data_IF_311382278547
#
_entry.id   IF_311382278547
#
_cell.length_a   1.000
_cell.length_b   1.000
_cell.length_c   1.000
_cell.angle_alpha   90.00
_cell.angle_beta   90.00
_cell.angle_gamma   90.00
#
_symmetry.space_group_name_H-M   'P 1'
#
loop_
_entity.id
_entity.type
_entity.pdbx_description
1 polymer ?
#
# COMPACT_ATOMS: atom_id res chain seq x y z
N UNK A 1 -15.77 2.38 -18.97
CA UNK A 1 -14.45 1.41 -18.41
C UNK A 1 -13.79 2.05 -17.77
N UNK A 2 -13.97 2.03 -16.33
CA UNK A 2 -12.97 2.30 -15.11
C UNK A 2 -11.80 1.94 -15.44
N UNK A 3 -10.72 2.84 -16.19
CA UNK A 3 -9.62 2.27 -16.03
C UNK A 3 -8.95 1.88 -14.66
N UNK A 4 -8.85 0.50 -13.81
CA UNK A 4 -8.44 0.40 -13.42
C UNK A 4 -7.62 0.91 -12.26
N UNK A 5 -7.85 2.05 -11.33
CA UNK A 5 -6.76 2.64 -11.24
C UNK A 5 -5.03 1.83 -10.96
N UNK A 6 -4.72 2.51 -11.90
CA UNK A 6 -3.12 1.75 -11.72
C UNK A 6 -2.49 1.69 -10.53
N UNK A 7 -2.66 2.67 -9.59
CA UNK A 7 -1.92 2.89 -8.53
C UNK A 7 -2.80 1.93 -7.73
N UNK A 8 -3.91 1.58 -7.46
CA UNK A 8 -4.67 1.03 -6.53
C UNK A 8 -4.53 -0.44 -6.85
N UNK A 9 -4.17 -0.74 -8.34
CA UNK A 9 -3.68 -2.42 -8.41
C UNK A 9 -2.36 -2.70 -8.07
N UNK A 10 -1.36 -1.66 -8.24
CA UNK A 10 -0.03 -1.53 -7.76
C UNK A 10 0.06 -1.23 -6.74
N UNK A 11 -0.56 -1.05 -5.88
CA UNK A 11 -0.48 -0.87 -4.17
C UNK A 11 -1.16 -2.70 -3.38
N UNK A 12 -1.98 -2.90 -4.37
CA UNK A 12 -2.77 -4.20 -3.69
C UNK A 12 -1.85 -5.37 -4.20
N UNK A 13 -1.20 -5.67 -5.24
CA UNK A 13 0.05 -6.52 -5.86
C UNK A 13 1.31 -6.08 -4.40
N UNK A 14 1.74 -5.20 -4.75
CA UNK A 14 2.56 -4.96 -3.62
C UNK A 14 2.43 -5.64 -2.17
N UNK A 15 1.19 -5.28 -2.04
CA UNK A 15 0.61 -5.54 -0.35
C UNK A 15 0.57 -7.00 -0.40
N UNK A 16 -0.10 -7.79 -1.61
CA UNK A 16 0.14 -9.75 -1.42
C UNK A 16 1.09 -10.51 -1.37
N UNK A 17 2.26 -9.33 -1.74
CA UNK A 17 3.37 -10.10 -2.24
C UNK A 17 4.27 -9.96 -0.37
N UNK A 18 3.90 -9.00 0.21
CA UNK A 18 4.40 -8.35 1.60
C UNK A 18 3.85 -9.53 2.32
N UNK A 19 4.74 -10.10 3.30
CA UNK A 19 4.45 -10.75 4.50
C UNK A 19 4.41 -9.61 5.60
N UNK A 20 3.63 -10.27 6.52
CA UNK A 20 3.84 -9.55 8.20
C UNK A 20 4.52 -9.29 8.42
N UNK A 21 5.61 -10.73 8.72
CA UNK A 21 7.14 -11.00 9.16
C UNK A 21 7.94 -9.74 8.91
N UNK A 22 8.11 -9.57 6.97
CA UNK A 22 8.87 -9.04 6.59
C UNK A 22 8.48 -7.20 6.82
N UNK A 23 7.49 -6.98 6.98
CA UNK A 23 6.92 -5.82 7.41
C UNK A 23 7.38 -5.87 9.38
N UNK A 24 7.89 -6.45 9.88
CA UNK A 24 8.19 -6.28 11.21
C UNK A 24 7.04 -6.77 12.21
N UNK A 25 6.14 -7.37 11.70
CA UNK A 25 5.07 -7.57 13.02
C UNK A 25 5.34 -9.02 12.90
N UNK A 26 5.13 -9.30 14.13
CA UNK A 26 4.92 -10.79 14.69
C UNK A 26 3.05 -11.39 14.50
N UNK A 27 3.48 -12.57 13.82
CA UNK A 27 2.25 -13.16 13.03
C UNK A 27 2.11 -13.96 14.47
N UNK A 28 1.46 -13.23 15.39
CA UNK A 28 0.98 -14.16 16.71
C UNK A 28 -0.43 -14.45 16.66
N UNK A 29 -0.71 -15.97 16.68
CA UNK A 29 -1.69 -16.59 16.55
C UNK A 29 -2.93 -16.11 16.63
N UNK A 30 -3.83 -16.15 15.40
CA UNK A 30 -4.95 -16.01 15.13
C UNK A 30 -5.35 -16.30 13.79
N UNK A 31 -6.03 -17.19 13.78
CA UNK A 31 -7.03 -17.52 12.29
C UNK A 31 -6.85 -16.79 11.34
N UNK A 32 -5.89 -16.26 10.49
CA UNK A 32 -5.27 -14.87 9.32
C UNK A 32 -6.33 -15.57 8.22
N UNK A 33 -7.56 -14.61 7.86
CA UNK A 33 -7.76 -15.12 6.86
C UNK A 33 -7.40 -14.64 5.43
N UNK A 34 -6.28 -14.04 5.29
CA UNK A 34 -5.32 -13.40 4.47
C UNK A 34 -4.04 -13.77 4.59
N UNK A 35 -3.40 -14.25 3.62
CA UNK A 35 -1.78 -14.79 3.83
C UNK A 35 -0.93 -13.81 3.78
N UNK A 36 -0.96 -12.53 2.68
CA UNK A 36 -0.33 -11.34 3.29
C UNK A 36 -0.89 -10.09 4.09
N UNK A 37 -0.15 -8.93 4.34
CA UNK A 37 -0.25 -7.86 4.99
C UNK A 37 -1.88 -7.62 4.95
N UNK A 38 -2.36 -7.23 6.10
CA UNK A 38 -3.81 -6.08 6.06
C UNK A 38 -3.46 -5.11 5.73
N UNK A 39 -4.79 -4.32 4.94
CA UNK A 39 -4.63 -2.96 5.19
C UNK A 39 -4.42 -2.06 5.90
N UNK A 40 -5.24 -2.94 7.44
CA UNK A 40 -5.29 -1.96 8.51
C UNK A 40 -3.72 -1.95 8.93
N UNK A 41 -2.65 -2.91 8.93
CA UNK A 41 -1.69 -3.20 9.31
C UNK A 41 -0.42 -2.35 8.56
N UNK A 42 -0.45 -2.37 6.88
CA UNK A 42 -0.28 -1.50 6.40
C UNK A 42 -0.07 -0.09 6.69
N UNK A 43 -1.88 0.32 6.78
CA UNK A 43 -1.96 1.87 7.18
C UNK A 43 -1.53 2.31 9.00
N UNK A 44 -1.35 1.57 9.22
CA UNK A 44 -0.45 1.53 11.10
C UNK A 44 0.81 1.90 10.62
N UNK A 45 1.61 1.19 10.05
CA UNK A 45 3.16 0.78 10.01
C UNK A 45 3.40 2.16 9.16
N UNK A 46 2.51 2.57 7.77
CA UNK A 46 2.53 3.68 7.06
C UNK A 46 2.38 5.15 8.17
N UNK A 47 1.44 4.90 8.84
CA UNK A 47 0.74 5.85 9.63
C UNK A 47 0.16 7.02 9.18
N UNK A 48 -1.07 6.14 8.40
CA UNK A 48 -2.09 6.67 7.40
C UNK A 48 -3.40 5.77 8.37
N UNK A 49 -4.60 6.49 7.89
CA UNK A 49 -5.79 5.72 8.17
C UNK A 49 -6.12 4.58 7.31
N UNK A 50 -6.66 3.34 7.76
CA UNK A 50 -7.06 1.95 6.73
C UNK A 50 -7.79 2.85 5.82
N UNK A 51 -8.97 3.22 6.03
CA UNK A 51 -10.01 4.33 5.22
C UNK A 51 -9.23 5.02 4.27
N UNK A 52 -8.00 5.51 4.64
CA UNK A 52 -7.42 6.50 3.73
C UNK A 52 -6.71 5.48 2.90
N UNK A 53 -5.59 4.24 2.87
CA UNK A 53 -5.27 3.35 2.50
C UNK A 53 -6.18 2.83 1.25
N UNK A 54 -7.57 2.51 2.24
CA UNK A 54 -8.31 1.66 1.12
C UNK A 54 -9.09 2.14 -0.04
N UNK A 55 -9.29 3.88 -0.28
CA UNK A 55 -9.52 4.71 -0.70
C UNK A 55 -8.71 4.73 -1.91
N UNK A 56 -7.08 4.54 -1.37
CA UNK A 56 -6.19 4.98 -2.39
C UNK A 56 -6.46 3.88 -3.21
N UNK A 57 -6.68 2.44 -2.46
CA UNK A 57 -6.44 0.90 -3.62
C UNK A 57 -7.76 1.29 -3.87
N UNK A 58 -8.67 2.18 -3.79
CA UNK A 58 -9.93 2.07 -4.96
C UNK A 58 -9.72 2.84 -5.66
N UNK A 59 -8.54 4.00 -6.14
CA UNK A 59 -8.51 4.85 -6.61
C UNK A 59 -9.25 5.98 -6.22
N UNK A 60 -10.30 6.28 -5.53
CA UNK A 60 -10.72 7.55 -4.98
C UNK A 60 -9.68 8.85 -4.55
N UNK A 61 -8.19 8.24 -4.17
CA UNK A 61 -7.31 9.42 -3.57
C UNK A 61 -6.56 9.46 -4.69
N UNK A 62 -6.65 10.47 -5.31
CA UNK A 62 -5.07 10.21 -6.17
C UNK A 62 -4.43 11.68 -6.04
N UNK A 63 -4.81 12.52 -4.70
CA UNK A 63 -3.48 12.95 -3.91
C UNK A 63 -3.28 13.07 -2.90
N UNK A 64 -1.90 11.83 -2.65
CA UNK A 64 -0.93 11.62 -1.92
C UNK A 64 -0.15 12.28 -1.70
N UNK A 65 0.08 13.34 0.35
CA UNK A 65 1.16 13.79 -0.19
C UNK A 65 2.07 12.76 -0.51
N UNK A 66 3.56 13.76 -0.75
CA UNK A 66 5.34 12.57 -0.50
C UNK A 66 5.91 12.05 0.24
N UNK A 67 5.27 12.31 1.74
CA UNK A 67 5.64 11.63 2.77
C UNK A 67 4.64 10.63 3.04
N UNK A 68 3.32 10.58 2.56
CA UNK A 68 2.46 9.21 2.48
C UNK A 68 2.96 8.24 1.68
N UNK A 69 3.24 8.74 0.64
CA UNK A 69 4.13 7.66 -0.36
C UNK A 69 5.26 7.00 -0.09
N UNK A 70 6.30 7.75 0.56
CA UNK A 70 7.30 7.41 1.15
C UNK A 70 6.83 6.65 1.89
N UNK A 71 6.24 6.88 3.35
CA UNK A 71 5.78 6.24 4.28
C UNK A 71 5.27 4.53 3.61
N UNK A 72 4.16 4.55 2.40
CA UNK A 72 3.63 3.85 2.24
C UNK A 72 4.96 3.15 0.90
N UNK A 73 6.07 3.74 0.38
CA UNK A 73 6.97 2.59 -0.20
C UNK A 73 8.21 1.90 0.88
N UNK A 74 8.09 2.46 2.06
CA UNK A 74 9.19 2.03 3.47
C UNK A 74 8.69 0.46 3.52
N UNK A 75 7.03 0.84 4.00
CA UNK A 75 6.23 -0.42 4.71
C UNK A 75 6.18 -1.48 3.19
N UNK A 76 5.84 -1.26 2.22
CA UNK A 76 5.83 -1.89 1.23
C UNK A 76 7.11 -2.53 0.64
N UNK A 77 8.24 -1.73 1.05
CA UNK A 77 9.38 -2.73 1.12
C UNK A 77 9.67 -1.95 -0.74
N UNK A 78 9.35 -1.32 -1.48
CA UNK A 78 9.54 -0.67 -2.64
C UNK A 78 10.99 -0.29 -3.02
N UNK A 79 11.58 -1.13 -4.27
CA UNK A 79 12.52 -0.71 -4.48
C UNK A 79 12.76 1.16 -5.27
N UNK A 80 14.20 1.39 -5.60
CA UNK A 80 13.94 2.50 -6.29
C UNK A 80 12.95 2.62 -7.41
N UNK A 81 12.89 1.70 -8.38
CA UNK A 81 12.12 1.81 -9.48
C UNK A 81 10.87 2.06 -8.98
N UNK A 82 10.28 1.39 -8.14
CA UNK A 82 9.04 1.11 -7.85
C UNK A 82 8.39 2.14 -7.24
N UNK A 83 9.45 2.72 -6.51
CA UNK A 83 8.99 4.35 -5.75
C UNK A 83 8.89 5.23 -6.77
N UNK A 84 9.88 5.69 -8.14
CA UNK A 84 9.28 6.37 -8.93
C UNK A 84 7.85 5.84 -9.69
N UNK A 85 7.47 4.39 -9.78
CA UNK A 85 6.69 3.93 -10.76
C UNK A 85 5.12 4.69 -10.05
N UNK A 86 5.19 4.39 -8.38
CA UNK A 86 4.16 4.70 -7.48
C UNK A 86 3.83 6.11 -7.29
N UNK A 87 4.82 6.72 -7.21
CA UNK A 87 4.63 8.56 -7.37
C UNK A 87 4.00 9.00 -9.19
N UNK A 88 4.63 8.50 -9.85
CA UNK A 88 4.04 8.71 -11.48
C UNK A 88 2.54 8.15 -11.37
N UNK A 89 2.50 7.01 -10.88
CA UNK A 89 0.64 6.91 -10.44
C UNK A 89 -0.02 7.40 -9.71
N UNK A 90 1.03 7.97 -8.84
CA UNK A 90 -0.06 8.78 -7.56
C UNK A 90 0.08 10.03 -8.42
N UNK A 91 0.10 10.56 -9.49
CA UNK A 91 0.37 12.25 -10.22
C UNK A 91 -0.09 11.88 -11.52
N UNK A 92 -0.94 11.64 -12.11
CA UNK A 92 -1.47 11.05 -13.21
C UNK A 92 -1.81 12.57 -13.54
N UNK A 93 -1.01 13.70 -14.38
CA UNK A 93 -1.14 14.17 -15.02
C UNK A 93 -2.10 14.93 -16.26
#
# INVERSE_FOLDING_TARGET
MDRPDDLGEFLRSRRARLRPEDAGLTAYGTRRRVPGLRREELAQLAGVSAAYYARLEQGQSRNASDGVLDALARVLRLDEDERIRLRDLARPE
#
